data_IF_461484144088
#
_entry.id   IF_461484144088
#
_cell.length_a   1.000
_cell.length_b   1.000
_cell.length_c   1.000
_cell.angle_alpha   90.00
_cell.angle_beta   90.00
_cell.angle_gamma   90.00
#
_symmetry.space_group_name_H-M   'P 1'
#
loop_
_entity.id
_entity.type
_entity.pdbx_description
1 polymer ?
#
# COMPACT_ATOMS: atom_id res chain seq x y z
N UNK A 1 0.57 -33.52 -1.69
CA UNK A 1 1.11 -32.72 -1.79
C UNK A 1 0.48 -31.50 -2.01
N UNK A 2 0.50 -30.70 -1.36
CA UNK A 2 -0.46 -29.19 -1.73
C UNK A 2 -0.38 -28.64 -3.07
N UNK A 3 -0.62 -28.54 -3.72
CA UNK A 3 -0.59 -27.60 -5.00
C UNK A 3 0.42 -26.52 -4.67
N UNK A 4 1.59 -26.39 -5.61
CA UNK A 4 2.10 -25.12 -5.57
C UNK A 4 1.25 -23.82 -5.47
N UNK A 5 1.36 -23.19 -4.88
CA UNK A 5 0.43 -21.71 -4.89
C UNK A 5 1.31 -21.04 -5.57
N UNK A 6 0.45 -20.12 -7.04
CA UNK A 6 0.95 -19.70 -7.94
C UNK A 6 0.26 -18.11 -7.44
N UNK A 7 1.36 -17.63 -6.61
CA UNK A 7 1.05 -16.09 -6.68
C UNK A 7 1.10 -15.12 -7.41
N UNK A 8 1.92 -15.08 -9.17
CA UNK A 8 1.17 -14.34 -9.70
C UNK A 8 0.18 -14.76 -10.51
N UNK A 9 -0.25 -15.82 -10.68
CA UNK A 9 -1.74 -15.98 -10.45
C UNK A 9 -2.82 -15.26 -10.24
N UNK A 10 -2.60 -15.78 -8.57
CA UNK A 10 -3.38 -15.07 -7.54
C UNK A 10 -3.18 -13.06 -7.35
N UNK A 11 -2.14 -12.97 -7.60
CA UNK A 11 -2.00 -10.84 -7.66
C UNK A 11 -2.90 -10.69 -8.94
N UNK A 12 -2.57 -11.43 -10.03
CA UNK A 12 -3.47 -10.76 -11.32
C UNK A 12 -4.94 -11.15 -11.17
N UNK A 13 -5.53 -12.63 -10.75
CA UNK A 13 -7.30 -12.27 -10.43
C UNK A 13 -7.44 -11.03 -9.35
N UNK A 14 -6.79 -10.91 -8.43
CA UNK A 14 -6.97 -9.87 -7.27
C UNK A 14 -7.33 -8.48 -7.72
N UNK A 15 -6.12 -8.28 -9.04
CA UNK A 15 -6.05 -6.69 -9.94
C UNK A 15 -6.89 -6.65 -10.61
N UNK A 16 -7.17 -7.51 -11.41
CA UNK A 16 -8.51 -7.73 -12.81
C UNK A 16 -9.48 -7.54 -11.95
N UNK A 17 -9.81 -7.99 -10.36
CA UNK A 17 -11.34 -7.93 -9.93
C UNK A 17 -11.70 -6.56 -9.53
N UNK A 18 -10.24 -5.79 -9.02
CA UNK A 18 -10.29 -4.71 -8.46
C UNK A 18 -10.37 -3.58 -9.45
N UNK A 19 -9.97 -3.98 -10.89
CA UNK A 19 -9.78 -3.01 -12.43
C UNK A 19 -10.99 -2.87 -12.68
N UNK A 20 -12.33 -3.94 -12.21
CA UNK A 20 -14.05 -4.37 -12.59
C UNK A 20 -14.63 -3.16 -11.58
N UNK A 21 -13.96 -2.61 -10.87
CA UNK A 21 -14.50 -1.39 -9.84
C UNK A 21 -14.74 -0.25 -10.40
N UNK A 22 -13.77 0.31 -10.65
CA UNK A 22 -13.34 1.52 -11.04
C UNK A 22 -14.32 1.69 -12.51
N UNK A 23 -15.23 3.21 -12.60
CA UNK A 23 -16.31 3.45 -13.07
C UNK A 23 -16.17 4.60 -14.20
N UNK A 24 -16.34 5.02 -15.00
CA UNK A 24 -16.26 6.09 -16.17
C UNK A 24 -16.37 7.51 -14.88
N UNK A 25 -15.62 8.36 -15.45
CA UNK A 25 -15.62 9.57 -14.74
C UNK A 25 -14.77 9.28 -12.85
N UNK A 26 -14.32 8.47 -13.11
CA UNK A 26 -13.69 8.61 -11.22
C UNK A 26 -12.44 9.15 -11.20
N UNK A 27 -12.14 9.48 -10.24
CA UNK A 27 -10.87 9.61 -9.62
C UNK A 27 -9.86 8.41 -8.69
N UNK A 28 -9.15 8.45 -9.23
CA UNK A 28 -8.50 6.74 -8.66
C UNK A 28 -7.39 7.26 -8.41
N UNK A 29 -7.20 6.58 -7.33
CA UNK A 29 -5.74 6.49 -6.58
C UNK A 29 -5.31 5.16 -6.80
N UNK A 30 -3.51 5.29 -7.62
CA UNK A 30 -2.55 4.03 -7.85
C UNK A 30 -1.82 3.94 -6.98
N UNK A 31 -1.82 2.76 -6.01
CA UNK A 31 -0.59 2.44 -5.23
C UNK A 31 0.22 2.11 -5.81
N UNK A 32 1.43 1.05 -4.84
CA UNK A 32 2.82 0.09 -5.84
C UNK A 32 3.03 -0.47 -5.11
N UNK A 33 3.76 -1.37 -5.67
CA UNK A 33 4.02 -2.63 -6.32
C UNK A 33 3.67 -3.97 -6.54
N UNK A 34 3.95 -5.03 -6.70
CA UNK A 34 4.00 -5.84 -8.03
C UNK A 34 2.43 -6.36 -8.33
N UNK A 35 1.56 -6.22 -7.35
CA UNK A 35 0.27 -6.73 -7.36
C UNK A 35 -0.38 -5.34 -8.52
N UNK A 36 -0.07 -3.92 -7.61
CA UNK A 36 -0.72 -2.87 -8.55
C UNK A 36 -0.20 -2.93 -9.79
N UNK A 37 1.27 -3.58 -10.20
CA UNK A 37 1.43 -3.46 -11.42
C UNK A 37 0.62 -4.36 -11.94
N UNK A 38 0.20 -5.32 -11.86
CA UNK A 38 -0.90 -6.45 -12.77
C UNK A 38 -2.43 -5.95 -12.75
N UNK A 39 -2.49 -4.01 -11.82
CA UNK A 39 -3.98 -3.75 -12.39
C UNK A 39 -3.44 -2.76 -13.55
N UNK A 40 -2.46 -2.64 -13.76
CA UNK A 40 -2.22 -1.49 -14.48
C UNK A 40 -2.83 -2.13 -16.14
N UNK A 41 -2.71 -3.13 -16.45
CA UNK A 41 -3.01 -3.10 -17.54
C UNK A 41 -4.66 -3.69 -17.89
N UNK A 42 -5.32 -4.50 -16.92
CA UNK A 42 -6.89 -4.51 -17.15
C UNK A 42 -7.33 -3.45 -16.95
N UNK A 43 -6.94 -2.80 -16.37
CA UNK A 43 -7.36 -1.03 -16.27
C UNK A 43 -7.65 -0.18 -17.45
N UNK A 44 -6.42 0.06 -18.05
CA UNK A 44 -5.78 0.54 -19.27
C UNK A 44 -7.19 -0.21 -20.36
N UNK A 45 -7.14 -1.70 -20.27
CA UNK A 45 -7.92 -1.95 -21.46
C UNK A 45 -9.42 -1.77 -21.56
N UNK A 46 -9.84 -1.19 -20.28
CA UNK A 46 -11.31 -0.41 -19.99
C UNK A 46 -11.38 0.70 -21.01
N UNK A 47 -10.45 1.72 -21.48
CA UNK A 47 -10.32 2.62 -22.11
C UNK A 47 -11.12 3.59 -21.18
N UNK A 48 -11.81 3.87 -20.41
CA UNK A 48 -11.78 4.58 -19.54
C UNK A 48 -11.93 5.70 -18.99
N UNK A 49 -12.28 6.75 -19.14
CA UNK A 49 -12.50 8.47 -18.83
C UNK A 49 -12.04 8.88 -17.29
N UNK A 50 -10.82 8.56 -16.78
CA UNK A 50 -10.46 8.72 -15.26
C UNK A 50 -9.76 9.73 -15.33
N UNK A 51 -9.55 9.66 -13.92
CA UNK A 51 -7.84 10.66 -13.40
C UNK A 51 -7.52 10.30 -12.20
N UNK A 52 -6.07 10.02 -12.77
CA UNK A 52 -5.78 8.84 -11.32
C UNK A 52 -4.52 10.05 -11.18
N UNK A 53 -3.81 9.44 -9.64
CA UNK A 53 -2.39 10.00 -8.98
C UNK A 53 -2.05 8.72 -8.83
N UNK A 54 -1.09 8.60 -8.34
CA UNK A 54 0.00 7.35 -8.26
C UNK A 54 0.94 7.71 -7.40
N UNK A 55 1.13 6.70 -6.53
CA UNK A 55 1.65 6.78 -5.01
C UNK A 55 3.33 6.57 -4.80
N UNK A 56 4.12 6.44 -6.26
CA UNK A 56 5.07 6.33 -6.69
C UNK A 56 5.09 6.81 -7.86
N UNK A 57 7.11 7.11 -8.48
CA UNK A 57 7.22 7.66 -9.64
C UNK A 57 6.91 6.04 -10.98
N UNK A 58 7.32 5.15 -10.09
CA UNK A 58 7.57 4.15 -10.92
C UNK A 58 6.23 3.38 -11.43
N UNK A 59 4.98 3.65 -10.79
CA UNK A 59 3.92 3.52 -10.98
C UNK A 59 2.90 4.19 -11.96
N UNK A 60 3.44 5.99 -11.80
CA UNK A 60 3.26 6.79 -12.59
C UNK A 60 3.60 6.57 -13.70
N UNK A 61 5.00 6.24 -13.93
CA UNK A 61 5.82 6.00 -15.35
C UNK A 61 5.11 4.75 -15.87
N UNK A 62 4.39 3.95 -15.13
CA UNK A 62 3.96 2.60 -15.59
C UNK A 62 2.68 2.58 -16.29
N UNK A 63 1.88 3.65 -15.67
CA UNK A 63 0.28 3.93 -16.14
C UNK A 63 0.48 4.81 -17.05
N UNK A 64 1.46 5.70 -17.13
CA UNK A 64 1.55 6.68 -18.74
C UNK A 64 1.50 6.09 -19.60
N UNK A 65 3.07 4.54 -19.59
CA UNK A 65 3.28 4.45 -20.83
C UNK A 65 2.13 3.60 -21.49
N UNK A 66 0.77 2.76 -20.66
CA UNK A 66 -0.36 2.25 -21.09
C UNK A 66 -1.62 3.28 -21.28
N UNK A 67 -1.46 4.52 -21.18
CA UNK A 67 -2.29 5.72 -21.93
C UNK A 67 -3.20 6.06 -20.20
N UNK A 68 -2.81 5.50 -19.24
CA UNK A 68 -3.65 5.98 -18.23
C UNK A 68 -3.27 7.22 -17.37
N UNK A 69 -4.22 8.25 -17.90
CA UNK A 69 -3.61 9.77 -17.60
C UNK A 69 -3.20 9.58 -15.96
N UNK A 70 -2.46 10.19 -15.61
CA UNK A 70 -1.91 10.85 -14.26
C UNK A 70 -1.71 11.90 -14.10
N UNK A 71 -1.93 12.72 -12.51
CA UNK A 71 -1.90 14.25 -12.55
C UNK A 71 -0.95 14.15 -11.01
N UNK A 72 -0.34 15.21 -10.78
CA UNK A 72 -0.20 15.43 -9.41
C UNK A 72 -1.10 15.24 -8.52
N UNK A 73 -0.88 14.83 -7.39
CA UNK A 73 -2.43 14.80 -6.07
C UNK A 73 -3.22 16.22 -5.43
N UNK A 74 -2.18 17.05 -6.20
CA UNK A 74 -2.01 18.48 -5.22
C UNK A 74 -3.03 19.23 -5.64
N UNK A 75 -3.86 18.73 -7.24
CA UNK A 75 -4.56 19.24 -8.07
C UNK A 75 -6.30 18.47 -7.45
N UNK A 76 -6.42 17.48 -6.95
CA UNK A 76 -7.39 16.45 -6.18
C UNK A 76 -7.17 16.80 -4.56
N UNK A 77 -9.11 17.01 -4.03
CA UNK A 77 -8.50 17.39 -2.65
C UNK A 77 -8.95 15.77 -2.31
N UNK A 78 -9.97 14.90 -2.90
CA UNK A 78 -10.43 14.01 -2.39
C UNK A 78 -10.44 12.73 -3.99
N UNK A 79 -10.74 11.26 -3.63
CA UNK A 79 -10.57 10.27 -4.75
C UNK A 79 -12.09 9.64 -4.38
N UNK A 80 -12.39 9.04 -5.49
CA UNK A 80 -13.67 8.03 -5.37
C UNK A 80 -13.35 6.55 -4.80
N UNK A 81 -12.10 5.94 -5.32
CA UNK A 81 -11.65 4.64 -4.99
C UNK A 81 -9.79 4.87 -5.19
N UNK A 82 -9.42 4.19 -4.48
CA UNK A 82 -7.81 3.84 -4.04
C UNK A 82 -7.60 2.37 -4.33
N UNK A 83 -6.56 1.93 -4.96
CA UNK A 83 -6.45 0.39 -5.38
C UNK A 83 -4.92 0.40 -4.55
N UNK A 84 -5.06 -0.84 -3.94
CA UNK A 84 -2.82 -0.72 -3.71
C UNK A 84 -3.35 -1.93 -3.03
N UNK A 85 -1.81 -2.57 -3.34
CA UNK A 85 -1.15 -3.56 -2.47
C UNK A 85 -0.99 -3.73 -1.00
N UNK A 86 -0.55 -4.80 -0.14
CA UNK A 86 -0.92 -5.16 1.28
C UNK A 86 0.94 -5.67 1.38
N UNK A 87 2.12 -5.66 2.37
CA UNK A 87 2.47 -6.60 2.34
C UNK A 87 1.95 -7.94 3.98
N UNK A 88 1.04 -7.60 4.92
CA UNK A 88 0.43 -7.94 5.26
C UNK A 88 -1.06 -7.35 5.75
N UNK A 89 -2.19 -8.65 5.54
CA UNK A 89 -3.45 -8.21 5.89
C UNK A 89 -3.99 -9.29 6.76
N UNK A 90 -3.99 -8.46 8.22
CA UNK A 90 -4.74 -8.88 9.59
C UNK A 90 -5.79 -9.44 9.20
N UNK A 91 -6.80 -10.56 9.96
CA UNK A 91 -8.04 -10.78 10.34
C UNK A 91 -8.64 -9.59 11.24
N UNK A 92 -8.05 -8.58 11.78
CA UNK A 92 -8.96 -7.92 12.35
C UNK A 92 -9.09 -6.71 11.67
N UNK A 93 -8.36 -6.67 10.14
CA UNK A 93 -7.68 -5.16 9.30
C UNK A 93 -7.29 -4.40 9.39
N UNK A 94 -6.29 -4.71 9.94
CA UNK A 94 -4.85 -3.89 10.31
C UNK A 94 -3.92 -4.44 9.11
N UNK A 95 -3.51 -3.56 8.25
CA UNK A 95 -2.62 -4.02 7.27
C UNK A 95 -0.87 -3.44 7.70
N UNK A 96 -0.02 -3.96 7.06
CA UNK A 96 1.35 -3.94 6.98
C UNK A 96 1.73 -3.04 5.44
N UNK A 97 2.10 -2.18 5.12
CA UNK A 97 2.59 -1.38 4.18
C UNK A 97 3.80 -0.87 3.88
N UNK A 98 4.21 -0.71 3.22
CA UNK A 98 5.38 -0.04 2.73
C UNK A 98 6.78 -0.71 2.30
N UNK A 99 6.69 -2.10 1.92
CA UNK A 99 7.68 -2.81 1.54
C UNK A 99 7.84 -2.26 -0.06
N UNK A 100 7.60 -1.36 -0.87
CA UNK A 100 8.41 -0.45 -1.76
C UNK A 100 8.57 1.06 -1.33
N UNK A 101 9.01 1.16 -0.23
CA UNK A 101 9.32 2.76 0.53
C UNK A 101 8.34 3.79 -0.01
N UNK A 102 6.97 3.10 -0.47
CA UNK A 102 5.87 4.51 -0.85
C UNK A 102 4.88 4.95 0.12
N UNK A 103 4.89 4.02 1.36
CA UNK A 103 3.97 4.14 2.20
C UNK A 103 3.44 5.59 3.06
N UNK A 104 4.45 6.21 3.21
CA UNK A 104 3.89 7.48 3.18
C UNK A 104 2.57 8.50 2.53
N UNK A 105 3.32 8.42 1.01
CA UNK A 105 1.89 8.42 -0.41
C UNK A 105 0.73 7.77 -0.20
N UNK A 106 1.11 6.53 -0.15
CA UNK A 106 -0.18 5.39 0.00
C UNK A 106 -1.19 5.53 1.41
N UNK A 107 -0.29 5.77 2.42
CA UNK A 107 -1.49 6.24 3.44
C UNK A 107 -2.04 7.98 2.83
N UNK A 108 -1.16 9.01 2.58
CA UNK A 108 -2.46 9.85 2.34
C UNK A 108 -3.56 9.69 1.23
N UNK A 109 -3.51 8.72 -0.14
CA UNK A 109 -4.00 8.76 -0.79
C UNK A 109 -5.06 7.46 0.02
N UNK A 110 -5.06 6.81 0.71
CA UNK A 110 -5.64 6.05 1.60
C UNK A 110 -6.79 6.44 2.68
N UNK A 111 -6.40 7.73 3.08
CA UNK A 111 -7.17 8.58 3.85
C UNK A 111 -7.87 9.73 2.91
N UNK A 112 -7.28 9.89 1.77
CA UNK A 112 -8.11 10.77 0.99
C UNK A 112 -9.11 10.29 0.40
N UNK A 113 -9.35 8.76 0.47
CA UNK A 113 -10.29 8.12 -0.96
C UNK A 113 -11.84 7.99 -0.02
N UNK A 114 -12.56 7.97 -1.02
CA UNK A 114 -14.19 7.61 -0.30
C UNK A 114 -13.87 5.70 -0.30
N UNK A 115 -13.47 5.55 -1.33
CA UNK A 115 -13.09 3.87 -0.95
C UNK A 115 -11.47 2.97 -1.16
N UNK A 116 -11.18 2.55 -0.34
CA UNK A 116 -9.77 1.74 -0.11
C UNK A 116 -9.85 0.21 -0.70
N UNK A 117 -9.26 0.53 -1.48
CA UNK A 117 -9.51 -1.49 -1.94
C UNK A 117 -8.07 -2.26 -1.99
N UNK A 118 -7.72 -2.88 -1.08
CA UNK A 118 -6.44 -3.66 -1.04
C UNK A 118 -6.46 -4.67 -2.09
N UNK A 119 -5.53 -5.02 -2.34
CA UNK A 119 -5.41 -6.50 -3.46
C UNK A 119 -4.18 -7.21 -2.60
N UNK A 120 -4.42 -8.32 -2.83
CA UNK A 120 -3.16 -9.46 -2.33
C UNK A 120 -3.20 -10.25 -3.02
N UNK A 121 -1.96 -11.34 -2.83
CA UNK A 121 -2.09 -12.94 -2.87
C UNK A 121 -2.48 -13.42 -1.29
N UNK A 122 -2.83 -14.53 -1.42
CA UNK A 122 -3.08 -15.66 -0.22
C UNK A 122 -1.91 -15.04 0.52
N UNK A 123 -0.68 -15.62 0.46
CA UNK A 123 0.27 -15.38 1.26
C UNK A 123 0.08 -14.49 1.92
N UNK A 124 -0.36 -13.27 1.91
CA UNK A 124 -0.38 -11.83 2.51
C UNK A 124 -1.14 -11.89 3.93
N UNK A 125 -2.08 -12.67 3.84
CA UNK A 125 -3.29 -12.81 4.94
C UNK A 125 -2.88 -13.77 6.01
N UNK A 126 -2.69 -12.56 7.05
CA UNK A 126 -2.06 -13.68 8.10
C UNK A 126 -3.02 -13.35 9.29
N UNK A 127 -2.82 -14.01 10.26
CA UNK A 127 -3.52 -14.18 11.50
C UNK A 127 -3.63 -12.70 12.39
N UNK A 128 -2.59 -12.45 12.83
CA UNK A 128 -1.87 -11.32 13.07
C UNK A 128 -0.94 -10.13 12.43
N UNK A 129 -0.91 -9.35 12.25
CA UNK A 129 0.52 -8.21 11.95
C UNK A 129 1.92 -8.27 12.62
N UNK A 130 2.71 -8.79 11.88
CA UNK A 130 3.77 -8.42 12.82
C UNK A 130 5.36 -8.23 12.37
N UNK A 131 6.39 -7.91 13.47
CA UNK A 131 7.31 -7.20 12.03
C UNK A 131 8.14 -8.00 10.68
N UNK A 132 8.72 -7.09 10.09
CA UNK A 132 9.16 -5.72 10.45
C UNK A 132 7.58 -5.06 9.88
N UNK A 133 7.83 -4.11 10.32
CA UNK A 133 7.43 -2.77 10.42
C UNK A 133 7.80 -1.53 9.69
N UNK A 134 7.39 -1.07 8.33
CA UNK A 134 8.22 0.03 7.33
C UNK A 134 7.99 1.29 7.79
N UNK A 135 9.25 2.17 7.83
CA UNK A 135 8.96 3.91 8.25
C UNK A 135 9.83 4.30 7.36
N UNK A 136 9.17 5.26 7.29
CA UNK A 136 10.04 6.33 6.37
C UNK A 136 10.57 7.31 7.43
N UNK A 137 11.87 7.96 7.67
CA UNK A 137 12.31 9.07 8.09
C UNK A 137 13.49 9.67 7.59
N UNK A 138 13.05 11.24 8.60
CA UNK A 138 13.66 12.27 8.11
C UNK A 138 15.18 12.31 8.05
N UNK A 139 16.03 12.72 7.04
CA UNK A 139 17.15 12.54 7.23
C UNK A 139 17.93 13.45 8.27
N UNK A 140 17.49 14.23 8.59
CA UNK A 140 18.09 15.40 9.51
C UNK A 140 18.01 14.57 10.68
N UNK A 141 18.71 14.66 11.61
CA UNK A 141 19.17 14.03 13.04
C UNK A 141 18.62 12.48 13.19
N UNK A 142 18.55 11.80 11.92
CA UNK A 142 18.69 10.35 11.84
C UNK A 142 18.97 9.21 12.69
N UNK A 143 20.56 9.31 13.75
CA UNK A 143 20.89 8.80 14.44
C UNK A 143 20.57 9.08 15.41
N UNK A 144 20.09 10.46 16.11
CA UNK A 144 18.94 10.87 17.07
C UNK A 144 17.11 9.47 17.62
N UNK A 145 16.95 9.87 16.34
CA UNK A 145 15.58 9.17 15.42
C UNK A 145 15.96 7.99 15.84
N UNK A 146 17.10 7.12 15.27
CA UNK A 146 17.08 5.68 15.24
C UNK A 146 17.52 5.35 16.68
N UNK A 147 17.94 5.96 17.60
CA UNK A 147 18.48 5.72 19.05
C UNK A 147 16.97 5.78 19.91
N UNK A 148 16.03 6.61 19.60
CA UNK A 148 14.90 7.01 19.95
C UNK A 148 13.52 5.75 20.39
N UNK A 149 14.18 4.82 18.93
CA UNK A 149 13.19 4.09 18.11
C UNK A 149 13.31 2.72 18.61
N UNK A 150 14.93 2.99 19.04
CA UNK A 150 15.39 1.26 19.47
C UNK A 150 15.81 0.29 18.74
N UNK A 151 14.67 -0.17 18.29
CA UNK A 151 14.38 -1.69 17.52
C UNK A 151 14.06 -1.29 15.95
N UNK A 152 15.21 -0.36 15.25
CA UNK A 152 15.08 -0.34 14.04
C UNK A 152 16.33 -0.78 13.31
N UNK A 153 16.34 -1.13 12.02
CA UNK A 153 16.91 -1.45 11.06
C UNK A 153 16.69 -0.66 9.62
N UNK A 154 18.26 0.03 9.18
CA UNK A 154 18.01 1.11 8.11
C UNK A 154 17.86 -0.69 6.93
N UNK A 155 17.09 0.21 6.02
CA UNK A 155 16.89 -0.75 4.86
C UNK A 155 18.37 -0.28 3.60
N UNK A 156 18.93 -0.93 2.88
CA UNK A 156 19.67 -0.52 1.84
C UNK A 156 18.93 0.09 0.18
N UNK A 157 17.87 0.51 0.31
CA UNK A 157 17.36 1.33 -0.49
C UNK A 157 17.02 2.42 -0.99
N UNK A 158 16.63 2.98 -2.07
CA UNK A 158 16.66 4.27 -2.62
C UNK A 158 15.97 5.17 -1.37
N UNK A 159 15.87 6.47 -1.23
CA UNK A 159 14.71 7.05 -0.84
C UNK A 159 13.40 7.18 -1.24
N UNK A 160 12.46 7.16 -0.15
CA UNK A 160 11.11 7.28 -0.39
C UNK A 160 10.83 8.46 -1.62
N UNK A 161 9.60 8.63 -2.11
CA UNK A 161 9.38 9.22 -3.37
C UNK A 161 9.46 10.89 -3.18
N UNK A 162 9.73 11.03 -1.55
CA UNK A 162 9.73 12.44 -1.20
C UNK A 162 11.55 12.89 -0.20
N UNK A 163 12.07 11.83 -0.47
CA UNK A 163 13.36 11.79 0.06
C UNK A 163 13.68 11.62 1.51
N UNK A 164 12.88 11.02 1.96
CA UNK A 164 12.82 10.35 3.39
C UNK A 164 13.73 9.24 3.27
N UNK A 165 14.08 8.56 4.42
CA UNK A 165 15.05 7.52 4.58
C UNK A 165 14.14 5.89 5.05
N UNK A 166 14.36 5.02 4.55
CA UNK A 166 13.53 3.84 4.35
C UNK A 166 14.48 2.98 5.84
N UNK A 167 13.27 2.71 6.85
CA UNK A 167 13.78 1.63 7.50
C UNK A 167 12.87 0.76 7.72
N UNK A 168 13.29 -0.08 9.16
CA UNK A 168 12.00 -1.03 9.13
C UNK A 168 12.01 -1.26 10.69
N UNK A 169 10.84 -1.22 11.61
CA UNK A 169 10.86 -1.12 12.54
C UNK A 169 10.63 -3.01 12.80
N UNK A 170 11.83 -3.61 13.83
CA UNK A 170 11.95 -5.09 13.95
C UNK A 170 11.55 -5.45 15.40
N UNK A 171 11.38 -4.87 16.33
CA UNK A 171 10.92 -5.36 17.58
C UNK A 171 9.15 -5.68 17.24
N UNK A 172 9.11 -6.25 18.37
CA UNK A 172 7.63 -6.35 18.82
C UNK A 172 6.20 -5.98 18.88
N UNK A 173 5.42 -6.28 17.81
CA UNK A 173 3.82 -5.33 17.04
C UNK A 173 3.53 -5.00 18.59
N UNK A 174 3.10 -6.29 19.29
CA UNK A 174 1.90 -6.32 20.22
C UNK A 174 1.12 -5.81 19.77
N UNK A 175 -0.15 -4.76 20.37
CA UNK A 175 -1.67 -3.95 20.07
C UNK A 175 -0.80 -3.31 18.63
N UNK A 176 -1.27 -3.03 17.43
CA UNK A 176 -0.79 -2.41 16.27
C UNK A 176 -0.99 -0.71 16.66
N UNK A 177 -2.30 -0.70 17.20
CA UNK A 177 -2.86 0.76 17.40
C UNK A 177 -1.74 1.58 18.51
N UNK A 178 -1.19 1.26 19.49
CA UNK A 178 -0.23 1.48 20.70
C UNK A 178 0.64 1.67 20.08
N UNK A 179 1.51 0.38 19.27
CA UNK A 179 2.45 0.62 18.44
C UNK A 179 2.46 1.72 17.05
N UNK A 180 1.48 2.25 16.53
CA UNK A 180 1.11 3.05 15.94
C UNK A 180 1.07 4.56 16.45
N UNK A 181 0.69 4.44 17.17
CA UNK A 181 0.63 5.89 18.35
C UNK A 181 2.37 6.24 18.70
N UNK A 182 3.03 5.04 19.27
CA UNK A 182 4.54 5.12 19.63
C UNK A 182 5.22 4.97 18.87
N UNK A 183 5.08 5.07 17.55
CA UNK A 183 6.03 5.04 16.24
C UNK A 183 5.53 7.03 15.42
N UNK A 184 4.29 7.31 15.60
CA UNK A 184 4.13 8.78 15.18
C UNK A 184 4.27 10.03 16.23
N UNK A 185 4.81 9.48 17.19
CA UNK A 185 5.40 10.24 18.70
C UNK A 185 6.29 10.42 18.24
N UNK A 186 7.56 9.23 17.66
CA UNK A 186 9.23 9.57 17.82
C UNK A 186 9.32 11.06 16.96
N UNK A 187 10.37 12.37 17.20
CA UNK A 187 10.95 12.89 16.12
C UNK A 187 11.66 12.47 15.50
N UNK A 188 10.89 13.19 14.15
CA UNK A 188 11.98 12.18 12.74
C UNK A 188 11.65 11.13 12.05
N UNK A 189 10.29 10.48 12.60
CA UNK A 189 9.39 9.50 12.07
C UNK A 189 8.42 10.06 11.29
N UNK A 190 8.60 10.16 9.93
CA UNK A 190 7.74 11.02 8.79
C UNK A 190 6.37 9.97 8.87
N UNK A 191 6.16 9.08 8.28
CA UNK A 191 5.24 7.59 8.56
C UNK A 191 5.28 6.39 8.81
N UNK A 192 4.72 5.80 9.12
CA UNK A 192 4.61 4.20 9.64
C UNK A 192 3.97 3.65 8.61
N UNK A 193 4.23 2.27 8.63
CA UNK A 193 3.74 1.10 7.46
C UNK A 193 2.64 0.39 7.98
N UNK A 194 2.11 0.76 9.56
CA UNK A 194 0.84 0.11 10.09
C UNK A 194 -0.52 1.04 9.57
N UNK A 195 -1.44 0.41 8.81
CA UNK A 195 -2.20 1.16 8.03
C UNK A 195 -4.26 0.47 8.96
N UNK A 196 -4.56 1.33 9.59
CA UNK A 196 -5.83 0.74 10.65
C UNK A 196 -6.90 0.07 9.89
N UNK A 197 -7.71 -0.52 10.75
CA UNK A 197 -8.74 -0.89 9.69
C UNK A 197 -9.92 0.54 8.97
N UNK A 198 -10.18 1.27 10.29
CA UNK A 198 -10.62 2.54 9.71
C UNK A 198 -10.47 3.23 8.16
N UNK A 199 -9.35 2.93 7.47
CA UNK A 199 -9.17 3.33 6.14
C UNK A 199 -9.06 2.44 5.07
N UNK A 200 -9.62 1.17 5.56
CA UNK A 200 -9.53 0.14 4.45
C UNK A 200 -11.18 -0.26 4.24
N UNK A 201 -11.78 -0.11 3.27
CA UNK A 201 -13.31 -0.36 2.64
C UNK A 201 -13.51 -2.16 2.67
N UNK A 202 -12.23 -2.98 1.62
CA UNK A 202 -12.57 -4.06 1.78
C UNK A 202 -11.31 -4.30 1.14
N UNK A 203 -10.97 -6.12 1.24
CA UNK A 203 -9.73 -6.33 0.70
C UNK A 203 -9.89 -7.52 -0.31
N UNK A 204 -9.67 -7.23 -1.54
CA UNK A 204 -9.40 -8.57 -2.51
C UNK A 204 -8.21 -9.40 -2.20
N UNK A 205 -8.74 -10.83 -2.02
CA UNK A 205 -7.56 -11.64 -1.87
C UNK A 205 -7.58 -13.22 -3.03
N UNK A 206 -6.46 -12.66 -3.69
CA UNK A 206 -6.41 -13.86 -4.74
C UNK A 206 -6.28 -14.87 -4.01
N UNK A 207 -6.48 -16.61 -4.40
CA UNK A 207 -6.44 -17.28 -3.95
C UNK A 207 -7.04 -18.11 -4.75
N UNK A 208 -5.57 -19.24 -5.38
CA UNK A 208 -6.03 -20.09 -6.07
C UNK A 208 -6.55 -19.85 -7.61
N UNK A 209 -7.83 -20.06 -7.69
CA UNK A 209 -8.54 -19.59 -9.10
C UNK A 209 -9.41 -18.48 -8.99
N UNK A 210 -9.71 -18.55 -7.26
CA UNK A 210 -10.55 -17.43 -7.32
C UNK A 210 -10.51 -16.11 -6.55
N UNK A 211 -11.24 -15.38 -6.31
CA UNK A 211 -11.20 -13.48 -5.33
C UNK A 211 -12.06 -14.00 -4.21
N UNK A 212 -11.31 -13.85 -3.26
CA UNK A 212 -12.36 -13.81 -1.63
C UNK A 212 -12.28 -12.10 -1.57
N UNK A 213 -13.25 -12.07 -0.81
CA UNK A 213 -13.71 -10.28 -0.87
C UNK A 213 -13.69 -10.76 0.93
N UNK A 214 -12.76 -9.80 1.39
CA UNK A 214 -13.19 -9.57 3.00
C UNK A 214 -13.92 -7.58 3.13
N UNK A 215 -15.24 -8.00 3.57
CA UNK A 215 -15.43 -6.27 4.07
C UNK A 215 -14.20 -6.33 5.56
N UNK A 216 -14.17 -5.12 6.18
CA UNK A 216 -13.55 -4.50 6.86
C UNK A 216 -14.24 -3.69 7.59
#
# INVERSE_FOLDING_TARGET
MPARVDTEAEKRLAAEAAARLVEDGMTVGLGTGSTVARLLPPLAERELEIRCVATSPRTESAALDLGIPVEPFDRLERLDIAIDGADQVALDGWLVKGGGGAHTREKIVAAATGRFVVIVDSGKAVERIAAPVPLELQPFGLRATLRELGDVRLRDAAPSPDGGVIADYVGEVGDPMELAARLALVPGVVEHGLFPPVLVSEVLVGRGNEVERLEI
#
